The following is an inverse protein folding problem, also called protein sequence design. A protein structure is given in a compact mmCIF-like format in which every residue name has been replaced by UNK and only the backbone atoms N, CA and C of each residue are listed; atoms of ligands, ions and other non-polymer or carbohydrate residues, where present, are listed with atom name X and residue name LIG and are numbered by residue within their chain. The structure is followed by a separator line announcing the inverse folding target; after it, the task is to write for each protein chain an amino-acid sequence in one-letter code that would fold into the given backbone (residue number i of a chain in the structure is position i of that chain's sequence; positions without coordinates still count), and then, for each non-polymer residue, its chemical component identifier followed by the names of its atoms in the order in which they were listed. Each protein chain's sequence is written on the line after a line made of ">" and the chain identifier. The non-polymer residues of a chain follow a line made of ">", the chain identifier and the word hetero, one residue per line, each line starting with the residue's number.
data_IF_174403043318
#
_entry.id   IF_174403043318
#
_cell.length_a   1.000
_cell.length_b   1.000
_cell.length_c   1.000
_cell.angle_alpha   90.00
_cell.angle_beta   90.00
_cell.angle_gamma   90.00
#
_symmetry.space_group_name_H-M   'P 1'
#
loop_
_entity.id
_entity.type
_entity.pdbx_description
1 polymer ?
#
# COMPACT_ATOMS: atom_id res chain seq x y z
N UNK A 1 -8.09 -1.41 6.51
CA UNK A 1 -7.13 -1.07 5.93
C UNK A 1 -7.53 -1.56 4.11
N UNK A 2 -7.84 -1.23 3.24
CA UNK A 2 -8.36 -2.23 2.14
C UNK A 2 -6.99 -1.47 1.07
N UNK A 3 -7.35 -2.38 -0.50
CA UNK A 3 -6.29 -2.76 -1.09
C UNK A 3 -6.72 -1.07 -1.72
N UNK A 4 -5.95 -0.35 -2.48
CA UNK A 4 -5.96 1.21 -3.47
C UNK A 4 -6.30 1.96 -2.13
N UNK A 5 -6.09 1.79 -1.14
CA UNK A 5 -6.27 2.99 0.04
C UNK A 5 -4.99 3.69 -0.04
N UNK A 6 -4.69 4.75 -0.05
CA UNK A 6 -3.51 5.68 0.81
C UNK A 6 -3.37 6.31 2.25
N UNK A 7 -1.84 5.29 2.49
CA UNK A 7 -1.46 5.47 3.87
C UNK A 7 -0.26 5.97 3.69
N UNK A 8 0.18 6.71 4.91
CA UNK A 8 1.47 7.63 5.49
C UNK A 8 2.08 6.72 5.87
N UNK A 9 3.41 6.96 5.66
CA UNK A 9 4.03 5.60 6.30
C UNK A 9 5.57 6.11 6.28
N UNK A 10 7.08 5.83 7.62
CA UNK A 10 7.64 6.79 7.37
C UNK A 10 8.52 5.55 6.49
N UNK A 11 9.58 6.34 5.87
CA UNK A 11 10.52 6.09 4.35
C UNK A 11 11.79 6.53 4.35
N UNK A 12 12.69 6.10 5.41
CA UNK A 12 13.77 6.74 5.55
C UNK A 12 14.16 7.74 6.65
N UNK A 13 14.35 8.66 6.20
CA UNK A 13 14.40 10.02 7.10
C UNK A 13 13.04 10.98 6.92
N UNK A 14 12.19 10.73 5.95
CA UNK A 14 11.06 11.42 5.83
C UNK A 14 9.58 10.39 5.55
N UNK A 15 9.06 11.20 5.79
CA UNK A 15 7.46 10.20 5.38
C UNK A 15 6.84 10.28 4.02
N UNK A 16 5.76 9.52 3.93
CA UNK A 16 6.00 9.26 2.45
C UNK A 16 4.36 9.01 2.26
N UNK A 17 3.40 9.01 1.10
CA UNK A 17 2.52 8.57 0.55
C UNK A 17 2.50 6.89 -0.24
N UNK A 18 1.89 6.37 0.53
CA UNK A 18 1.63 4.64 0.17
C UNK A 18 0.73 4.29 -0.44
N UNK A 19 0.78 3.20 -1.29
CA UNK A 19 -1.09 2.33 -1.65
C UNK A 19 -0.20 1.73 -1.02
N UNK A 20 -1.47 0.91 -0.68
CA UNK A 20 -2.12 -0.98 0.14
C UNK A 20 -2.17 -1.53 -1.05
N UNK A 21 -1.22 -2.38 -1.45
CA UNK A 21 -1.36 -3.07 -2.67
C UNK A 21 -1.84 -4.79 -2.07
N UNK A 22 -1.76 -5.32 -0.92
CA UNK A 22 -2.30 -6.29 -0.68
C UNK A 22 -2.06 -6.60 0.88
N UNK A 23 -2.46 -7.73 1.62
CA UNK A 23 -2.57 -8.03 2.96
C UNK A 23 -1.31 -9.57 2.77
N UNK A 24 -0.80 -9.44 3.72
CA UNK A 24 -0.13 -10.79 4.17
C UNK A 24 -0.19 -11.16 5.67
N UNK A 25 -0.26 -12.47 6.23
CA UNK A 25 -0.29 -12.72 7.28
C UNK A 25 1.18 -12.75 7.93
N UNK A 26 1.80 -13.30 6.67
CA UNK A 26 3.40 -13.63 6.85
C UNK A 26 4.55 -12.71 6.01
N UNK A 27 5.83 -12.00 6.68
CA UNK A 27 6.49 -11.12 5.89
C UNK A 27 8.25 -11.75 6.35
N UNK A 28 8.70 -11.54 4.94
CA UNK A 28 10.23 -12.12 4.84
C UNK A 28 11.15 -11.23 5.75
N UNK A 29 10.87 -9.73 6.09
CA UNK A 29 11.01 -8.76 7.14
C UNK A 29 10.21 -9.29 8.53
N UNK A 30 11.57 -9.35 9.53
CA UNK A 30 11.39 -9.70 11.01
C UNK A 30 10.24 -8.70 11.47
N UNK A 31 9.29 -9.05 12.52
CA UNK A 31 7.88 -8.04 13.05
C UNK A 31 8.47 -7.00 13.55
N UNK A 32 9.91 -6.33 14.16
CA UNK A 32 10.56 -5.78 15.29
C UNK A 32 10.94 -4.79 14.28
N UNK A 33 11.23 -4.95 12.94
CA UNK A 33 11.81 -4.01 11.62
C UNK A 33 10.77 -3.46 10.80
N UNK A 34 9.99 -4.00 10.84
CA UNK A 34 8.59 -3.56 10.07
C UNK A 34 8.05 -2.27 10.63
N UNK A 35 8.19 -1.36 9.92
CA UNK A 35 7.53 0.21 10.34
C UNK A 35 6.14 0.47 10.40
N UNK A 36 5.64 0.89 11.42
CA UNK A 36 4.02 1.32 11.27
C UNK A 36 3.20 2.11 10.14
N UNK A 37 1.81 1.89 9.44
CA UNK A 37 1.35 2.92 9.12
C UNK A 37 1.19 4.14 10.32
N UNK A 38 1.64 5.56 9.93
CA UNK A 38 1.01 6.20 10.66
C UNK A 38 -0.17 6.98 10.49
N UNK A 39 -0.52 7.05 9.00
CA UNK A 39 -2.02 7.49 8.94
C UNK A 39 -2.88 6.73 7.85
N UNK A 40 -4.27 6.67 8.04
CA UNK A 40 -4.89 6.29 6.72
C UNK A 40 -5.54 7.28 6.01
N UNK A 41 -5.38 7.63 4.81
CA UNK A 41 -5.70 9.17 4.33
C UNK A 41 -7.09 8.69 3.69
N UNK A 42 -7.85 7.72 3.25
CA UNK A 42 -8.98 7.80 2.52
C UNK A 42 -10.73 7.59 2.97
N UNK A 43 -10.08 7.39 4.71
CA UNK A 43 -11.78 7.52 5.50
C UNK A 43 -12.36 6.32 5.52
N UNK A 44 -12.24 5.66 4.65
CA UNK A 44 -12.23 3.74 4.40
C UNK A 44 -12.95 3.64 2.99
N UNK A 45 -12.95 4.72 2.03
CA UNK A 45 -13.03 4.74 0.73
C UNK A 45 -11.87 4.17 0.03
N UNK A 46 -11.52 3.17 -0.48
CA UNK A 46 -9.78 3.26 -1.38
C UNK A 46 -9.82 4.38 -2.57
N UNK A 47 -8.50 5.30 -2.46
CA UNK A 47 -8.74 5.81 -3.97
C UNK A 47 -8.84 5.24 -5.29
N UNK A 48 -8.02 3.71 -5.12
CA UNK A 48 -8.06 3.36 -6.24
C UNK A 48 -8.58 1.54 -6.02
N UNK A 49 -9.96 1.87 -6.96
CA UNK A 49 -11.07 0.59 -6.67
C UNK A 49 -10.65 -0.94 -7.17
N UNK A 50 -11.11 -1.56 -7.15
CA UNK A 50 -10.50 -2.63 -7.71
C UNK A 50 -10.47 -2.61 -8.81
N UNK A 51 -11.40 -2.35 -9.90
CA UNK A 51 -11.15 -2.48 -11.44
C UNK A 51 -9.59 -1.87 -11.66
N UNK A 52 -9.23 -0.56 -10.90
CA UNK A 52 -8.31 0.32 -11.66
C UNK A 52 -7.08 -0.40 -10.96
N UNK A 53 -6.83 -1.06 -9.44
CA UNK A 53 -6.19 -1.87 -9.21
C UNK A 53 -5.71 -3.02 -9.75
N UNK A 54 -6.88 -3.66 -10.44
CA UNK A 54 -6.22 -4.92 -11.46
C UNK A 54 -5.83 -4.52 -12.72
N UNK A 55 -6.05 -3.17 -13.06
CA UNK A 55 -6.01 -2.57 -14.21
C UNK A 55 -4.43 -2.15 -14.43
N UNK A 56 -4.07 -1.11 -13.53
CA UNK A 56 -2.33 -0.99 -13.11
C UNK A 56 -1.54 -2.06 -12.61
N UNK A 57 -2.02 -3.15 -12.29
CA UNK A 57 -1.38 -5.18 -11.80
C UNK A 57 -1.53 -5.46 -13.16
N UNK A 58 -2.24 -5.33 -13.84
CA UNK A 58 -2.00 -5.58 -15.48
C UNK A 58 -0.75 -5.04 -15.96
N UNK A 59 -0.90 -3.47 -15.99
CA UNK A 59 -0.61 -2.90 -16.74
C UNK A 59 1.38 -3.05 -16.51
N UNK A 60 1.73 -3.06 -15.24
CA UNK A 60 2.77 -3.30 -14.67
C UNK A 60 3.32 -4.77 -14.84
N UNK A 61 2.69 -6.04 -14.89
CA UNK A 61 2.94 -7.06 -15.28
C UNK A 61 3.72 -6.92 -16.79
N UNK A 62 2.33 -6.12 -17.92
CA UNK A 62 2.57 -6.00 -19.36
C UNK A 62 4.02 -5.15 -19.70
N UNK A 63 4.04 -4.08 -19.06
CA UNK A 63 5.07 -3.04 -19.65
C UNK A 63 6.11 -2.58 -19.22
N UNK A 64 7.01 -4.15 -18.01
CA UNK A 64 7.83 -4.14 -17.89
C UNK A 64 9.28 -3.89 -18.73
#
# INVERSE_FOLDING_TARGET
>A
MTEGTRVLVPFGKRKMTGVVMGKADHSEISPDRLQTVIEVLDQGVPLLDEQLTGLLRWCWKYYK
#
